data_IF_022530821439
#
_entry.id   IF_022530821439
#
_cell.length_a   1.000
_cell.length_b   1.000
_cell.length_c   1.000
_cell.angle_alpha   90.00
_cell.angle_beta   90.00
_cell.angle_gamma   90.00
#
_symmetry.space_group_name_H-M   'P 1'
#
loop_
_entity.id
_entity.type
_entity.pdbx_description
1 polymer ?
#
# COMPACT_ATOMS: atom_id res chain seq x y z
N UNK A 1 2.29 -66.98 -47.85
CA UNK A 1 2.77 -65.82 -48.00
C UNK A 1 1.81 -64.73 -47.68
N UNK A 2 1.82 -64.19 -46.40
CA UNK A 2 0.51 -62.58 -46.34
C UNK A 2 0.80 -62.07 -45.22
N UNK A 3 1.51 -60.50 -46.17
CA UNK A 3 1.95 -59.55 -45.38
C UNK A 3 1.36 -59.18 -44.38
N UNK A 4 1.27 -58.45 -43.25
CA UNK A 4 0.52 -57.55 -42.33
C UNK A 4 0.98 -56.22 -42.93
N UNK A 5 -0.38 -55.84 -42.89
CA UNK A 5 -0.22 -54.28 -42.94
C UNK A 5 -0.22 -53.81 -41.87
N UNK A 6 0.69 -52.45 -42.10
CA UNK A 6 1.49 -52.07 -41.38
C UNK A 6 0.66 -50.40 -41.20
N UNK A 7 -0.74 -50.61 -41.64
CA UNK A 7 -1.86 -48.87 -41.01
C UNK A 7 -2.44 -49.44 -39.82
N UNK A 8 -2.61 -50.27 -39.47
CA UNK A 8 -3.26 -50.74 -38.04
C UNK A 8 -2.67 -49.81 -36.96
N UNK A 9 -1.12 -49.47 -36.56
CA UNK A 9 -0.86 -49.73 -35.47
C UNK A 9 -0.47 -47.79 -35.16
N UNK A 10 -0.85 -47.24 -36.43
CA UNK A 10 -1.00 -45.86 -35.92
C UNK A 10 -1.86 -45.02 -35.54
N UNK A 11 -3.03 -45.68 -35.70
CA UNK A 11 -4.71 -45.24 -35.46
C UNK A 11 -4.79 -45.10 -33.55
N UNK A 12 -3.89 -46.39 -33.32
CA UNK A 12 -4.01 -46.59 -31.79
C UNK A 12 -3.19 -46.27 -30.98
N UNK A 13 -2.06 -44.88 -31.41
CA UNK A 13 -1.18 -44.25 -30.36
C UNK A 13 -2.00 -42.81 -30.61
N UNK A 14 -3.07 -42.49 -30.92
CA UNK A 14 -3.51 -41.00 -31.56
C UNK A 14 -4.51 -40.99 -30.15
N UNK A 15 -5.32 -41.71 -29.57
CA UNK A 15 -6.51 -41.93 -28.97
C UNK A 15 -5.78 -41.09 -26.87
N UNK A 16 -4.47 -41.53 -26.98
CA UNK A 16 -4.25 -41.38 -25.39
C UNK A 16 -3.67 -40.14 -24.92
N UNK A 17 -4.06 -39.01 -26.02
CA UNK A 17 -2.61 -37.51 -25.65
C UNK A 17 -4.11 -36.44 -25.19
N UNK A 18 -4.62 -36.66 -25.71
CA UNK A 18 -5.99 -36.22 -25.40
C UNK A 18 -6.96 -35.92 -24.30
N UNK A 19 -6.31 -35.92 -22.65
CA UNK A 19 -7.17 -36.36 -21.67
C UNK A 19 -7.00 -36.15 -20.51
N UNK A 20 -5.55 -35.19 -20.48
CA UNK A 20 -4.73 -34.34 -19.50
C UNK A 20 -4.87 -32.90 -19.55
N UNK A 21 -5.48 -32.09 -20.14
CA UNK A 21 -5.79 -30.72 -20.02
C UNK A 21 -6.90 -30.60 -19.15
N UNK A 22 -6.89 -30.74 -17.95
CA UNK A 22 -7.37 -30.29 -16.51
C UNK A 22 -8.14 -28.85 -16.86
N UNK A 23 -9.11 -28.48 -16.96
CA UNK A 23 -9.67 -27.12 -17.40
C UNK A 23 -8.85 -26.43 -15.79
N UNK A 24 -8.40 -25.24 -16.30
CA UNK A 24 -7.96 -23.95 -15.43
C UNK A 24 -8.87 -24.49 -14.43
N UNK A 25 -8.58 -24.18 -12.94
CA UNK A 25 -10.03 -24.93 -12.78
C UNK A 25 -10.59 -23.27 -12.27
N UNK A 26 -11.78 -23.28 -12.86
CA UNK A 26 -12.47 -21.74 -12.58
C UNK A 26 -12.81 -22.19 -11.34
N UNK A 27 -12.15 -20.73 -10.46
CA UNK A 27 -12.37 -20.51 -8.89
C UNK A 27 -13.72 -20.42 -8.98
N UNK A 28 -14.46 -20.97 -8.42
CA UNK A 28 -15.57 -21.13 -7.83
C UNK A 28 -16.17 -20.22 -6.53
N UNK A 29 -16.74 -19.37 -6.44
CA UNK A 29 -16.89 -18.38 -5.19
C UNK A 29 -17.38 -18.73 -4.21
N UNK A 30 -16.48 -19.32 -3.23
CA UNK A 30 -16.61 -19.95 -1.81
C UNK A 30 -16.10 -19.44 -0.83
N UNK A 31 -16.92 -19.17 -0.42
CA UNK A 31 -16.90 -18.28 1.46
C UNK A 31 -16.36 -19.10 2.60
N UNK A 32 -16.10 -20.38 2.33
CA UNK A 32 -15.31 -21.25 2.90
C UNK A 32 -14.40 -21.41 2.67
N UNK A 33 -13.85 -21.66 1.38
CA UNK A 33 -12.38 -21.18 0.93
C UNK A 33 -11.81 -19.78 1.36
N UNK A 34 -12.46 -19.13 1.15
CA UNK A 34 -11.94 -17.62 1.26
C UNK A 34 -11.77 -17.59 3.57
N UNK A 35 -12.74 -17.95 4.44
CA UNK A 35 -12.57 -18.34 5.27
C UNK A 35 -11.13 -19.13 5.98
N UNK A 36 -11.21 -20.04 4.83
CA UNK A 36 -9.66 -20.93 4.86
C UNK A 36 -8.58 -20.55 4.63
N UNK A 37 -8.56 -19.47 3.87
CA UNK A 37 -7.28 -18.78 2.92
C UNK A 37 -7.41 -17.85 4.36
N UNK A 38 -7.95 -17.28 5.00
CA UNK A 38 -7.77 -16.25 5.90
C UNK A 38 -7.44 -16.94 7.37
N UNK A 39 -7.85 -17.53 7.81
CA UNK A 39 -7.26 -18.67 8.83
C UNK A 39 -6.41 -19.04 8.76
N UNK A 40 -5.81 -19.84 7.39
CA UNK A 40 -4.74 -20.36 7.48
C UNK A 40 -3.48 -19.27 7.49
N UNK A 41 -3.73 -18.32 6.70
CA UNK A 41 -2.46 -16.96 6.55
C UNK A 41 -2.66 -16.35 8.38
N UNK A 42 -3.76 -16.45 9.02
CA UNK A 42 -3.33 -15.57 9.99
C UNK A 42 -2.37 -16.66 10.91
N UNK A 43 -2.77 -17.76 11.22
CA UNK A 43 -2.44 -18.56 11.67
C UNK A 43 -0.96 -19.11 11.55
N UNK A 44 0.06 -18.51 10.17
CA UNK A 44 1.06 -18.38 9.78
C UNK A 44 1.77 -17.70 10.27
N UNK A 45 1.51 -16.11 10.10
CA UNK A 45 1.71 -14.53 10.19
C UNK A 45 2.06 -14.73 11.81
N UNK A 46 1.16 -15.38 12.72
CA UNK A 46 0.96 -15.59 14.00
C UNK A 46 2.15 -16.55 14.72
N UNK A 47 2.53 -17.72 13.82
CA UNK A 47 3.73 -18.52 14.46
C UNK A 47 5.24 -17.69 14.26
N UNK A 48 5.34 -17.02 15.37
CA UNK A 48 6.77 -15.86 15.43
C UNK A 48 7.72 -16.61 14.31
N UNK A 49 8.21 -16.05 13.82
CA UNK A 49 9.71 -16.72 12.75
C UNK A 49 10.77 -16.79 13.57
N UNK A 50 10.72 -16.74 15.13
CA UNK A 50 11.82 -17.10 15.99
C UNK A 50 12.40 -18.56 15.65
N UNK A 51 11.59 -19.30 15.37
CA UNK A 51 11.77 -20.80 15.26
C UNK A 51 12.89 -21.36 13.80
N UNK A 52 11.74 -21.08 12.99
CA UNK A 52 12.42 -21.53 11.91
C UNK A 52 13.62 -21.58 10.83
N UNK A 53 14.35 -22.36 10.76
CA UNK A 53 16.03 -22.28 10.08
C UNK A 53 15.60 -22.89 8.30
N UNK A 54 16.09 -22.36 7.74
CA UNK A 54 16.44 -22.88 6.18
C UNK A 54 15.35 -23.11 5.69
N UNK A 55 15.14 -24.15 4.78
CA UNK A 55 14.23 -24.97 4.43
C UNK A 55 12.75 -24.42 4.84
N UNK A 56 12.33 -24.69 5.78
CA UNK A 56 11.21 -24.77 6.29
C UNK A 56 10.58 -22.82 6.26
N UNK A 57 11.70 -21.70 6.54
CA UNK A 57 11.11 -20.75 6.45
C UNK A 57 10.71 -20.27 4.74
N UNK A 58 11.48 -21.11 3.98
CA UNK A 58 11.09 -21.07 2.31
C UNK A 58 9.41 -21.37 1.96
N UNK A 59 8.84 -22.81 2.97
CA UNK A 59 7.79 -23.19 2.83
C UNK A 59 7.23 -22.34 3.19
N UNK A 60 7.00 -22.07 4.36
CA UNK A 60 6.42 -21.23 4.99
C UNK A 60 6.21 -19.88 3.99
N UNK A 61 7.02 -19.08 3.30
CA UNK A 61 6.35 -18.19 2.96
C UNK A 61 6.25 -18.07 1.04
N UNK A 62 6.29 -19.33 1.13
CA UNK A 62 5.76 -19.85 -0.47
C UNK A 62 3.72 -20.17 -0.15
N UNK A 63 4.05 -20.60 1.42
CA UNK A 63 2.16 -20.85 1.86
C UNK A 63 1.65 -19.65 2.15
N UNK A 64 2.55 -18.63 2.83
CA UNK A 64 1.88 -17.44 3.31
C UNK A 64 1.59 -16.68 1.66
N UNK A 65 2.32 -16.32 1.32
CA UNK A 65 1.92 -15.64 -0.76
C UNK A 65 1.02 -16.25 -1.41
N UNK A 66 0.99 -17.80 -1.49
CA UNK A 66 -0.78 -18.73 -2.12
C UNK A 66 -1.49 -18.63 -1.02
N UNK A 67 -1.63 -18.34 0.13
CA UNK A 67 -3.25 -18.09 0.94
C UNK A 67 -3.18 -16.70 0.95
N UNK A 68 -1.90 -15.85 0.62
CA UNK A 68 -2.88 -14.10 0.60
C UNK A 68 -3.07 -14.10 -0.63
N UNK A 69 -2.50 -14.99 -1.59
CA UNK A 69 -3.08 -14.67 -3.39
C UNK A 69 -4.79 -14.94 -3.16
N UNK A 70 -5.09 -16.38 -3.05
CA UNK A 70 -6.13 -16.70 -2.43
C UNK A 70 -7.33 -15.86 -1.68
N UNK A 71 -6.87 -15.26 -0.42
CA UNK A 71 -7.33 -14.48 -0.09
C UNK A 71 -8.12 -13.42 -0.63
N UNK A 72 -6.97 -12.32 -1.75
CA UNK A 72 -7.40 -11.25 -1.96
C UNK A 72 -8.17 -11.70 -3.17
N UNK A 73 -8.46 -13.00 -4.31
CA UNK A 73 -8.92 -13.37 -4.84
C UNK A 73 -10.55 -13.80 -4.38
N UNK A 74 -11.10 -14.49 -2.93
CA UNK A 74 -12.28 -14.40 -2.81
C UNK A 74 -12.51 -13.10 -1.77
N UNK A 75 -12.11 -12.29 -1.57
CA UNK A 75 -12.47 -11.15 -0.79
C UNK A 75 -12.70 -10.15 -1.80
N UNK A 76 -11.58 -10.11 -3.29
CA UNK A 76 -12.93 -9.57 -4.27
C UNK A 76 -13.91 -9.58 -4.74
N UNK A 77 -14.41 -10.98 -4.98
CA UNK A 77 -15.16 -11.96 -5.83
C UNK A 77 -16.41 -12.17 -4.89
N UNK A 78 -16.19 -12.66 -3.54
CA UNK A 78 -17.25 -13.24 -2.95
C UNK A 78 -18.11 -12.48 -1.44
N UNK A 79 -17.05 -11.56 -1.13
CA UNK A 79 -16.91 -10.86 -0.24
C UNK A 79 -18.35 -9.55 0.43
N UNK A 80 -18.46 -9.65 1.06
CA UNK A 80 -19.17 -8.19 1.37
C UNK A 80 -18.46 -7.21 2.07
N UNK A 81 -18.50 -5.58 1.42
CA UNK A 81 -17.76 -4.89 1.72
C UNK A 81 -17.11 -5.00 3.12
N UNK A 82 -18.22 -5.10 4.38
CA UNK A 82 -17.96 -4.91 5.78
C UNK A 82 -16.24 -6.38 6.25
N UNK A 83 -16.50 -7.65 5.09
CA UNK A 83 -15.98 -8.91 4.75
C UNK A 83 -14.42 -8.44 4.65
N UNK A 84 -14.60 -7.61 3.35
CA UNK A 84 -13.05 -6.91 1.97
C UNK A 84 -12.71 -6.64 3.44
N UNK A 85 -13.35 -5.35 4.33
CA UNK A 85 -12.36 -4.46 5.15
C UNK A 85 -11.68 -5.70 6.09
N UNK A 86 -12.02 -6.39 7.02
CA UNK A 86 -11.67 -7.25 7.45
C UNK A 86 -10.19 -8.20 6.86
N UNK A 87 -10.96 -8.97 5.63
CA UNK A 87 -9.73 -9.36 4.72
C UNK A 87 -8.85 -8.94 4.34
N UNK A 88 -9.00 -7.44 3.89
CA UNK A 88 -8.09 -6.32 3.96
C UNK A 88 -7.03 -6.45 5.05
N UNK A 89 -7.49 -5.71 6.03
CA UNK A 89 -6.25 -6.00 7.52
C UNK A 89 -5.45 -7.54 7.72
N UNK A 90 -6.33 -8.50 7.39
CA UNK A 90 -5.25 -9.87 7.04
C UNK A 90 -4.14 -10.12 5.96
N UNK A 91 -4.62 -9.37 4.99
CA UNK A 91 -3.71 -9.68 3.76
C UNK A 91 -2.44 -8.30 3.98
N UNK A 92 -2.88 -6.96 4.46
CA UNK A 92 -1.64 -6.16 5.08
C UNK A 92 -0.66 -7.04 5.98
N UNK A 93 -1.48 -7.34 6.85
CA UNK A 93 -0.34 -7.98 7.78
C UNK A 93 0.40 -9.24 7.31
N UNK A 94 0.26 -9.95 6.70
CA UNK A 94 0.35 -11.15 5.75
C UNK A 94 1.60 -10.17 4.74
N UNK A 95 1.52 -9.20 3.87
CA UNK A 95 2.25 -8.29 3.18
C UNK A 95 3.40 -7.97 4.10
N UNK A 96 3.08 -7.78 5.23
CA UNK A 96 4.07 -6.94 6.45
C UNK A 96 4.92 -8.27 6.81
N UNK A 97 4.78 -9.34 7.16
CA UNK A 97 5.35 -10.64 7.58
C UNK A 97 6.04 -11.01 6.21
N UNK A 98 5.83 -10.86 5.00
CA UNK A 98 5.97 -11.29 4.02
C UNK A 98 7.37 -10.51 3.54
N UNK A 99 7.54 -9.03 3.82
CA UNK A 99 8.40 -7.90 3.63
C UNK A 99 9.70 -8.01 4.81
N UNK A 100 9.43 -8.32 6.20
CA UNK A 100 10.19 -8.96 6.80
C UNK A 100 10.66 -10.08 6.74
N UNK A 101 10.57 -11.31 7.06
CA UNK A 101 10.79 -12.15 6.89
C UNK A 101 10.82 -13.14 6.12
N UNK A 102 10.26 -13.22 4.40
CA UNK A 102 10.86 -13.75 2.91
C UNK A 102 11.21 -12.80 2.37
N UNK A 103 11.44 -11.38 2.13
CA UNK A 103 11.49 -10.47 1.21
C UNK A 103 12.88 -9.71 1.56
N UNK A 104 13.54 -10.33 2.49
CA UNK A 104 14.86 -9.46 3.09
C UNK A 104 15.69 -8.73 2.05
N UNK A 105 15.88 -9.59 0.32
CA UNK A 105 16.90 -9.34 -0.39
C UNK A 105 15.70 -8.44 -1.11
N UNK A 106 14.76 -7.88 -0.97
CA UNK A 106 13.85 -6.66 -1.49
C UNK A 106 12.61 -7.65 -2.20
N UNK A 107 12.31 -8.73 -2.57
CA UNK A 107 11.30 -9.46 -2.64
C UNK A 107 10.69 -9.12 -4.52
N UNK A 108 10.19 -8.75 -4.89
CA UNK A 108 9.59 -8.37 -6.52
C UNK A 108 10.48 -7.08 -6.77
N UNK A 109 10.86 -6.36 -5.41
CA UNK A 109 11.31 -4.82 -6.13
C UNK A 109 12.20 -5.15 -7.06
N UNK A 110 13.20 -6.18 -6.53
CA UNK A 110 14.39 -6.24 -7.11
C UNK A 110 14.10 -7.74 -8.11
N UNK A 111 13.22 -7.63 -8.59
CA UNK A 111 13.12 -8.86 -9.19
C UNK A 111 12.92 -8.62 -10.86
N UNK A 112 13.61 -9.18 -11.60
CA UNK A 112 13.92 -8.60 -13.28
C UNK A 112 12.31 -8.64 -14.09
N UNK A 113 11.78 -9.54 -13.01
CA UNK A 113 10.12 -9.75 -13.90
C UNK A 113 9.50 -8.62 -13.25
N UNK A 114 9.24 -7.43 -12.79
CA UNK A 114 8.31 -6.97 -12.15
C UNK A 114 8.98 -5.66 -12.55
N UNK A 115 10.24 -5.19 -13.65
CA UNK A 115 11.01 -4.39 -13.66
C UNK A 115 11.42 -4.40 -15.11
N UNK A 116 10.83 -5.65 -15.91
CA UNK A 116 10.19 -5.11 -17.72
C UNK A 116 9.52 -3.69 -18.10
N UNK A 117 9.86 -3.39 -18.90
CA UNK A 117 9.30 -2.39 -19.67
C UNK A 117 7.82 -2.96 -20.01
N UNK A 118 7.21 -4.20 -20.66
CA UNK A 118 5.78 -4.33 -20.28
C UNK A 118 5.10 -4.21 -19.04
N UNK A 119 5.58 -4.65 -18.08
CA UNK A 119 4.94 -4.41 -17.05
C UNK A 119 5.42 -2.99 -16.95
N UNK A 120 5.98 -1.76 -16.43
CA UNK A 120 6.10 -0.47 -16.28
C UNK A 120 4.99 -0.01 -17.81
N UNK A 121 4.76 0.01 -18.16
CA UNK A 121 3.56 0.15 -19.21
C UNK A 121 1.97 -0.08 -18.42
N UNK A 122 2.07 -1.13 -18.01
CA UNK A 122 1.16 -1.76 -17.79
C UNK A 122 0.85 -0.67 -16.53
N UNK A 123 1.47 -0.58 -15.73
CA UNK A 123 1.97 0.38 -14.53
C UNK A 123 1.96 1.83 -15.16
N UNK A 124 2.33 2.23 -16.33
CA UNK A 124 1.60 3.71 -16.43
C UNK A 124 0.24 3.75 -17.42
N UNK A 125 -0.18 2.72 -17.71
CA UNK A 125 -1.76 2.96 -18.41
C UNK A 125 -2.55 2.95 -17.21
N UNK A 126 -1.96 1.81 -16.01
CA UNK A 126 -2.85 2.52 -14.61
C UNK A 126 -3.16 3.67 -13.73
N UNK A 127 -1.59 4.69 -13.96
CA UNK A 127 -1.63 5.59 -12.97
C UNK A 127 -2.28 6.75 -13.78
N UNK A 128 -2.34 6.53 -15.11
CA UNK A 128 -3.00 7.79 -16.15
C UNK A 128 -4.42 7.61 -15.67
N UNK A 129 -4.95 6.44 -15.37
CA UNK A 129 -6.62 6.65 -15.26
C UNK A 129 -6.84 7.42 -13.73
N UNK A 130 -6.34 8.10 -13.65
CA UNK A 130 -6.40 9.13 -12.33
C UNK A 130 -6.36 8.62 -10.86
N UNK A 131 -6.84 9.21 -9.48
CA UNK A 131 -6.99 8.80 -8.08
C UNK A 131 -7.37 7.65 -8.03
N UNK A 132 -6.64 6.36 -7.02
CA UNK A 132 -6.98 5.76 -6.14
C UNK A 132 -8.00 6.13 -5.53
N UNK A 133 -9.53 6.44 -6.13
CA UNK A 133 -10.82 6.38 -4.41
C UNK A 133 -11.30 5.04 -5.43
N UNK A 134 -12.31 4.30 -4.53
CA UNK A 134 -12.86 3.02 -4.34
C UNK A 134 -14.28 3.29 -6.00
N UNK A 135 -13.65 3.85 -6.69
CA UNK A 135 -15.11 4.44 -7.61
C UNK A 135 -15.14 3.38 -8.72
N UNK A 136 -16.18 2.96 -9.67
CA UNK A 136 -16.19 2.03 -10.50
C UNK A 136 -15.50 2.21 -11.30
N UNK A 137 -14.91 3.41 -11.65
CA UNK A 137 -13.80 3.33 -12.78
C UNK A 137 -12.64 2.88 -12.28
N UNK A 138 -12.56 3.07 -11.09
CA UNK A 138 -11.29 2.87 -10.76
C UNK A 138 -10.99 1.08 -10.49
N UNK A 139 -12.12 0.31 -10.11
CA UNK A 139 -12.49 -0.73 -10.22
C UNK A 139 -11.66 -1.08 -11.95
N UNK A 140 -12.18 -0.76 -12.57
CA UNK A 140 -12.52 -1.35 -13.97
C UNK A 140 -10.95 -0.75 -14.35
N UNK A 141 -10.03 -0.23 -14.21
CA UNK A 141 -8.60 0.36 -14.52
C UNK A 141 -7.84 -0.52 -13.46
N UNK A 142 -8.43 -0.98 -12.76
CA UNK A 142 -7.48 -2.33 -12.04
C UNK A 142 -7.60 -3.33 -12.10
N UNK A 143 -8.88 -3.92 -12.95
CA UNK A 143 -8.97 -5.03 -13.39
C UNK A 143 -8.41 -5.42 -14.52
N UNK A 144 -8.51 -3.74 -15.35
CA UNK A 144 -7.19 -3.97 -16.86
C UNK A 144 -5.83 -4.12 -16.42
N UNK A 145 -5.24 -3.12 -15.05
CA UNK A 145 -3.85 -3.42 -15.16
C UNK A 145 -3.37 -4.97 -14.31
N UNK A 146 -4.40 -5.40 -13.64
CA UNK A 146 -3.99 -6.84 -12.88
C UNK A 146 -3.67 -7.75 -14.08
N UNK A 147 -4.96 -7.80 -15.10
CA UNK A 147 -4.96 -8.72 -15.98
C UNK A 147 -3.63 -8.51 -16.90
N UNK A 148 -3.18 -7.39 -17.35
CA UNK A 148 -1.89 -6.49 -17.98
C UNK A 148 -0.74 -7.61 -17.63
N UNK A 149 -0.39 -6.95 -15.89
CA UNK A 149 0.55 -7.79 -14.93
C UNK A 149 0.67 -8.88 -15.37
N UNK A 150 -0.23 -10.01 -15.08
CA UNK A 150 -0.89 -11.29 -14.68
C UNK A 150 -0.24 -11.97 -16.64
N UNK A 151 -0.89 -11.50 -17.54
CA UNK A 151 -0.51 -12.03 -18.69
C UNK A 151 1.18 -11.89 -18.75
N UNK A 152 1.63 -10.60 -18.77
CA UNK A 152 3.50 -10.49 -19.18
C UNK A 152 4.25 -11.58 -17.95
N UNK A 153 2.93 -11.54 -17.18
CA UNK A 153 4.15 -12.33 -15.73
C UNK A 153 4.10 -13.81 -16.57
N UNK A 154 3.24 -14.26 -16.52
CA UNK A 154 2.89 -15.44 -17.06
C UNK A 154 3.67 -16.27 -17.96
N UNK A 155 4.25 -14.91 -19.42
CA UNK A 155 4.85 -14.99 -20.34
C UNK A 155 6.47 -15.19 -19.96
N UNK A 156 6.56 -14.40 -19.05
CA UNK A 156 8.00 -13.95 -19.25
C UNK A 156 8.76 -13.89 -18.05
N UNK A 157 7.97 -14.48 -17.07
CA UNK A 157 8.43 -14.64 -15.23
C UNK A 157 8.59 -16.40 -15.30
N UNK A 158 9.36 -16.43 -13.91
CA UNK A 158 9.56 -17.59 -13.78
C UNK A 158 8.35 -17.98 -12.98
N UNK A 159 8.10 -19.43 -12.47
CA UNK A 159 6.53 -19.44 -11.55
C UNK A 159 7.20 -18.59 -10.05
N UNK A 160 8.14 -18.58 -9.46
CA UNK A 160 8.59 -18.13 -8.35
C UNK A 160 8.05 -16.40 -8.17
N UNK A 161 8.68 -16.17 -9.19
CA UNK A 161 8.25 -14.72 -9.32
C UNK A 161 6.98 -14.26 -9.77
N UNK A 162 6.06 -15.01 -10.24
CA UNK A 162 4.90 -15.12 -10.62
C UNK A 162 4.28 -14.93 -9.12
N UNK A 163 4.62 -15.79 -8.29
CA UNK A 163 4.18 -15.75 -6.74
C UNK A 163 4.13 -14.87 -6.12
N UNK A 164 5.27 -13.66 -6.53
CA UNK A 164 5.40 -12.33 -5.86
C UNK A 164 4.16 -11.33 -6.63
N UNK A 165 3.38 -11.49 -7.17
CA UNK A 165 2.49 -10.69 -8.07
C UNK A 165 0.92 -10.52 -7.24
N UNK A 166 1.13 -10.73 -6.17
CA UNK A 166 -0.16 -10.89 -4.69
C UNK A 166 0.62 -9.67 -4.17
N UNK A 167 2.20 -9.28 -4.18
CA UNK A 167 2.92 -8.39 -3.05
C UNK A 167 2.81 -6.94 -4.07
N UNK A 168 2.97 -7.76 -4.88
CA UNK A 168 2.85 -6.72 -6.16
C UNK A 168 2.00 -5.66 -6.58
N UNK A 169 0.79 -6.54 -6.79
CA UNK A 169 -0.53 -5.65 -6.86
C UNK A 169 -1.04 -5.00 -5.21
N UNK A 170 -0.78 -5.59 -4.05
CA UNK A 170 -1.23 -4.91 -2.70
C UNK A 170 -0.02 -3.78 -2.75
N UNK A 171 0.88 -3.52 -3.67
CA UNK A 171 1.89 -2.65 -3.21
C UNK A 171 1.44 -1.36 -4.24
N UNK A 172 1.00 -1.73 -5.48
CA UNK A 172 0.61 -0.71 -6.72
C UNK A 172 -0.65 -0.41 -6.58
N UNK A 173 -1.62 -0.82 -6.21
CA UNK A 173 -3.18 -0.78 -6.35
C UNK A 173 -4.01 -0.83 -4.92
N UNK A 174 -3.12 -1.25 -3.91
CA UNK A 174 -3.27 -0.95 -1.76
C UNK A 174 -5.20 -1.59 -2.13
N UNK A 175 -6.16 -1.42 -1.42
CA UNK A 175 -7.40 -1.44 -1.35
C UNK A 175 -8.09 -1.85 -2.86
N UNK A 176 -8.05 -1.42 -3.75
CA UNK A 176 -8.39 -1.66 -5.07
C UNK A 176 -7.56 -3.52 -5.52
N UNK A 177 -6.75 -4.21 -4.78
CA UNK A 177 -6.51 -5.26 -4.70
C UNK A 177 -7.33 -6.32 -4.31
N UNK A 178 -8.02 -6.09 -3.57
CA UNK A 178 -9.19 -6.88 -2.74
C UNK A 178 -10.25 -6.54 -2.77
N UNK A 179 -10.86 -5.57 -2.75
CA UNK A 179 -12.03 -5.10 -3.38
C UNK A 179 -12.50 -4.60 -4.77
N UNK A 180 -12.18 -5.03 -5.47
CA UNK A 180 -12.41 -4.91 -6.98
C UNK A 180 -12.10 -6.28 -7.49
N UNK A 181 -13.10 -7.23 -7.49
CA UNK A 181 -13.20 -7.97 -8.34
C UNK A 181 -13.48 -8.48 -10.10
N UNK A 182 -13.50 -9.04 -10.49
CA UNK A 182 -13.34 -9.35 -11.69
C UNK A 182 -14.62 -9.34 -12.41
N UNK A 183 -15.88 -9.46 -11.60
CA UNK A 183 -17.12 -9.25 -11.90
C UNK A 183 -17.41 -8.16 -11.23
N UNK A 184 -17.29 -6.65 -11.12
CA UNK A 184 -17.15 -6.05 -10.58
C UNK A 184 -17.89 -4.67 -12.21
N UNK A 185 -17.32 -4.89 -13.16
CA UNK A 185 -18.80 -4.00 -14.03
C UNK A 185 -19.86 -4.51 -13.38
N UNK A 186 -20.44 -5.81 -14.03
CA UNK A 186 -22.15 -6.14 -13.47
C UNK A 186 -22.46 -6.33 -12.58
N UNK A 187 -21.92 -6.41 -11.24
CA UNK A 187 -22.58 -6.54 -9.74
C UNK A 187 -23.14 -5.58 -9.34
N UNK A 188 -22.78 -4.20 -9.92
CA UNK A 188 -23.24 -2.67 -9.64
C UNK A 188 -24.54 -2.03 -9.39
N UNK A 189 -24.93 -2.66 -10.69
CA UNK A 189 -26.97 -2.17 -10.84
C UNK A 189 -27.88 -2.98 -9.64
N UNK A 190 -27.40 -3.54 -8.78
CA UNK A 190 -28.81 -4.41 -8.09
C UNK A 190 -28.93 -3.45 -6.91
N UNK A 191 -27.94 -2.38 -5.99
CA UNK A 191 -27.57 -1.58 -4.93
C UNK A 191 -28.50 -0.65 -5.78
N UNK A 192 -28.70 0.12 -7.39
CA UNK A 192 -29.24 0.81 -7.43
C UNK A 192 -30.50 0.68 -7.62
N UNK A 193 -31.31 -0.35 -8.03
CA UNK A 193 -32.60 -0.97 -7.55
C UNK A 193 -33.10 -0.76 -6.20
N UNK A 194 -32.49 -0.98 -4.98
CA UNK A 194 -33.41 -0.93 -3.91
C UNK A 194 -33.11 1.02 -3.21
N UNK A 195 -32.64 1.69 -3.84
CA UNK A 195 -32.68 3.18 -3.62
C UNK A 195 -34.04 3.63 -4.39
N UNK A 196 -34.33 3.19 -5.32
CA UNK A 196 -35.54 3.72 -6.98
C UNK A 196 -36.71 2.91 -6.68
N UNK A 197 -37.44 2.85 -5.72
CA UNK A 197 -38.68 1.96 -5.65
C UNK A 197 -39.22 1.87 -4.08
N UNK A 198 -39.47 3.23 -4.01
CA UNK A 198 -41.16 3.04 -3.42
C UNK A 198 -42.17 4.62 -3.70
N UNK A 199 -43.37 3.90 -4.95
CA UNK A 199 -44.08 5.03 -5.64
C UNK A 199 -45.55 4.46 -4.65
N UNK A 200 -45.59 5.91 -4.19
CA UNK A 200 -47.12 6.16 -3.79
C UNK A 200 -47.43 5.34 -2.57
N UNK A 201 -47.72 6.55 -1.45
CA UNK A 201 -47.94 6.26 -0.17
C UNK A 201 -48.17 7.61 0.57
N UNK A 202 -49.73 8.33 0.55
CA UNK A 202 -49.98 9.34 0.74
C UNK A 202 -49.66 9.86 1.99
N UNK A 203 -49.46 10.78 2.16
CA UNK A 203 -49.32 11.99 2.65
C UNK A 203 -50.12 11.70 3.76
N UNK A 204 -49.30 11.96 5.23
CA UNK A 204 -50.51 12.74 6.66
C UNK A 204 -50.32 14.07 6.25
N UNK A 205 -51.23 15.31 6.95
CA UNK A 205 -50.83 16.45 6.88
C UNK A 205 -50.77 16.69 8.40
N UNK A 206 -49.77 17.75 8.95
CA UNK A 206 -49.25 18.28 10.22
C UNK A 206 -47.75 18.22 10.60
N UNK A 207 -46.97 19.50 11.18
CA UNK A 207 -47.11 20.63 11.02
C UNK A 207 -45.91 21.28 10.61
N UNK A 208 -46.23 23.03 10.55
CA UNK A 208 -45.11 23.20 10.51
C UNK A 208 -44.07 23.71 11.71
N UNK A 209 -42.87 23.60 11.07
CA UNK A 209 -41.66 24.21 12.67
C UNK A 209 -41.54 25.82 12.30
N UNK A 210 -41.79 25.96 13.27
CA UNK A 210 -42.02 27.53 13.47
C UNK A 210 -40.61 28.11 13.49
N UNK A 211 -40.50 29.38 12.73
CA UNK A 211 -39.52 30.24 12.42
C UNK A 211 -38.78 30.85 13.96
N UNK A 212 -37.92 30.63 14.20
CA UNK A 212 -37.48 31.48 15.32
C UNK A 212 -36.11 32.12 14.62
N UNK A 213 -35.89 33.29 14.55
CA UNK A 213 -34.85 34.28 14.17
C UNK A 213 -33.60 33.94 14.95
N UNK A 214 -32.61 33.75 14.81
CA UNK A 214 -31.37 34.08 15.49
C UNK A 214 -31.03 35.17 16.18
N UNK A 215 -30.93 35.29 17.76
CA UNK A 215 -30.30 36.29 18.30
C UNK A 215 -28.67 36.55 18.37
N UNK A 216 -28.16 37.17 17.95
CA UNK A 216 -27.07 37.59 17.84
C UNK A 216 -27.03 37.94 19.57
N UNK A 217 -26.46 37.31 20.18
CA UNK A 217 -26.26 37.90 22.04
C UNK A 217 -24.83 37.61 21.64
N UNK A 218 -23.50 38.99 21.54
CA UNK A 218 -22.17 38.83 22.01
C UNK A 218 -21.77 38.41 23.64
N UNK A 219 -21.26 37.29 23.27
CA UNK A 219 -20.83 37.44 24.61
C UNK A 219 -19.04 36.70 24.70
N UNK A 220 -18.17 38.03 25.07
CA UNK A 220 -16.85 37.86 25.41
C UNK A 220 -16.27 36.60 25.86
N UNK A 221 -15.46 36.25 25.10
CA UNK A 221 -14.33 35.57 25.19
C UNK A 221 -13.64 35.51 26.40
N UNK A 222 -13.66 34.45 27.13
CA UNK A 222 -12.86 33.84 28.68
C UNK A 222 -12.76 32.52 28.07
N UNK A 223 -12.27 31.53 27.18
CA UNK A 223 -11.82 29.99 27.58
C UNK A 223 -11.05 29.97 28.67
N UNK A 224 -11.23 29.11 29.21
CA UNK A 224 -9.98 28.78 30.33
C UNK A 224 -8.60 27.80 29.51
N UNK A 225 -7.74 28.32 30.26
CA UNK A 225 -6.54 27.76 29.06
C UNK A 225 -6.92 26.17 29.93
N UNK A 226 -7.15 24.85 28.65
CA UNK A 226 -7.04 23.55 29.13
C UNK A 226 -5.59 22.84 29.67
N UNK A 227 -5.67 21.94 30.48
CA UNK A 227 -4.40 21.95 31.08
C UNK A 227 -3.40 20.78 29.82
N UNK A 228 -2.18 21.60 29.91
CA UNK A 228 -0.91 21.04 29.22
C UNK A 228 -0.86 19.86 29.51
N UNK A 229 -1.35 18.93 28.54
CA UNK A 229 -0.64 17.65 28.49
C UNK A 229 0.76 17.56 28.10
N UNK A 230 1.99 17.26 29.70
CA UNK A 230 3.15 17.29 29.43
C UNK A 230 3.92 17.09 28.54
N UNK A 231 4.15 18.21 27.72
CA UNK A 231 5.30 17.63 26.49
C UNK A 231 6.60 16.55 26.80
N UNK A 232 6.04 15.48 26.97
CA UNK A 232 7.48 14.48 27.26
C UNK A 232 8.68 14.65 26.75
N UNK A 233 9.34 15.34 27.42
CA UNK A 233 10.80 15.66 26.94
C UNK A 233 11.13 14.24 27.21
N UNK A 234 11.89 13.81 25.86
CA UNK A 234 12.34 12.37 25.71
C UNK A 234 13.79 12.65 26.46
N UNK A 235 14.03 12.04 27.63
CA UNK A 235 15.08 11.85 27.98
C UNK A 235 15.42 10.84 27.52
N UNK A 236 16.83 11.51 26.43
CA UNK A 236 17.73 10.31 26.35
C UNK A 236 18.76 9.54 27.52
N UNK A 237 17.70 8.76 28.28
CA UNK A 237 18.42 7.96 28.90
C UNK A 237 19.49 6.56 28.11
N UNK A 238 20.82 7.16 28.38
CA UNK A 238 21.44 5.82 27.59
C UNK A 238 21.19 4.62 27.94
N UNK A 239 20.94 3.71 26.91
CA UNK A 239 20.00 2.40 26.88
C UNK A 239 21.42 1.45 26.86
N UNK A 240 21.57 0.71 28.42
CA UNK A 240 22.16 0.43 29.12
C UNK A 240 22.16 -0.86 28.97
N UNK A 241 23.14 -1.39 27.77
CA UNK A 241 23.17 -2.70 27.79
C UNK A 241 23.19 -3.86 28.30
N UNK A 242 22.29 -4.50 28.30
CA UNK A 242 22.31 -5.66 29.35
C UNK A 242 21.45 -7.06 28.32
N UNK A 243 22.07 -7.74 27.65
CA UNK A 243 21.90 -9.15 27.00
C UNK A 243 23.27 -9.91 26.84
N UNK A 244 24.09 -10.52 27.25
CA UNK A 244 25.28 -11.23 26.50
C UNK A 244 25.60 -12.24 25.83
N UNK A 245 24.97 -12.72 24.52
CA UNK A 245 25.44 -13.85 23.46
C UNK A 245 25.86 -13.11 22.21
N UNK A 246 27.05 -13.82 22.17
CA UNK A 246 28.10 -14.26 21.09
C UNK A 246 28.01 -13.39 19.56
N UNK A 247 28.56 -12.20 19.81
CA UNK A 247 29.71 -11.65 18.76
C UNK A 247 30.38 -10.67 18.92
N UNK A 248 31.35 -10.09 19.47
CA UNK A 248 31.64 -9.61 20.24
C UNK A 248 32.34 -8.23 19.47
N UNK A 249 31.96 -7.99 17.87
CA UNK A 249 33.02 -7.49 17.49
C UNK A 249 32.19 -6.34 16.91
N UNK A 250 30.82 -6.37 16.94
CA UNK A 250 30.12 -4.80 16.35
C UNK A 250 29.56 -3.98 17.11
N UNK A 251 29.49 -4.19 18.70
CA UNK A 251 29.27 -3.56 19.40
C UNK A 251 30.04 -1.97 19.51
N UNK A 252 31.01 -1.74 19.73
CA UNK A 252 31.75 -0.11 19.10
C UNK A 252 31.66 0.08 17.99
N UNK A 253 31.71 -0.15 17.27
CA UNK A 253 31.53 0.31 15.71
C UNK A 253 30.08 1.10 15.85
N UNK A 254 29.17 0.68 16.12
CA UNK A 254 27.76 0.65 16.68
C UNK A 254 27.36 1.77 17.28
N UNK A 255 27.82 2.09 18.16
CA UNK A 255 28.16 3.23 19.42
C UNK A 255 29.03 4.26 18.61
N UNK A 256 29.76 4.42 17.92
CA UNK A 256 30.61 5.39 17.06
C UNK A 256 29.76 6.28 16.50
N UNK A 257 29.28 5.22 14.98
CA UNK A 257 28.06 5.84 14.27
C UNK A 257 27.25 6.57 14.95
N UNK A 258 26.55 5.96 16.19
CA UNK A 258 25.08 6.71 16.66
C UNK A 258 25.75 8.11 17.57
N UNK A 259 26.97 7.81 17.98
CA UNK A 259 27.59 9.28 18.51
C UNK A 259 28.02 10.50 17.60
N UNK A 260 28.25 9.84 16.20
CA UNK A 260 28.46 10.98 15.47
C UNK A 260 26.96 11.50 14.80
N UNK A 261 26.17 10.17 14.63
CA UNK A 261 24.84 10.39 13.69
C UNK A 261 24.07 11.48 14.86
N UNK A 262 23.98 11.47 16.32
CA UNK A 262 23.54 11.95 17.43
C UNK A 262 23.06 13.49 17.57
N UNK A 263 23.89 14.26 16.76
CA UNK A 263 23.89 15.75 16.36
C UNK A 263 22.53 15.98 15.59
N UNK A 264 23.09 15.36 14.34
CA UNK A 264 22.05 15.59 13.04
C UNK A 264 21.04 14.94 13.29
N UNK A 265 20.65 13.94 14.26
CA UNK A 265 19.11 13.39 14.13
C UNK A 265 18.39 14.34 15.90
N UNK A 266 19.71 15.07 16.33
CA UNK A 266 18.43 16.19 17.11
C UNK A 266 17.76 17.33 15.85
N UNK A 267 19.13 17.99 15.02
CA UNK A 267 18.15 18.61 14.02
C UNK A 267 17.53 17.76 12.99
N UNK A 268 17.30 17.03 12.66
CA UNK A 268 16.11 15.68 12.29
C UNK A 268 14.76 16.42 13.36
N UNK A 269 14.80 15.98 14.64
CA UNK A 269 14.13 15.66 15.62
C UNK A 269 13.54 17.59 15.64
N UNK A 270 14.26 18.25 15.99
CA UNK A 270 13.94 19.73 16.27
C UNK A 270 13.07 20.22 14.80
N UNK A 271 13.46 20.02 13.84
CA UNK A 271 12.69 20.27 12.09
C UNK A 271 11.24 19.45 12.51
N UNK A 272 11.34 18.20 12.87
CA UNK A 272 9.98 17.87 13.07
C UNK A 272 8.85 18.64 14.22
N UNK A 273 9.25 18.65 15.28
CA UNK A 273 9.13 19.47 16.08
C UNK A 273 8.37 20.75 15.98
N UNK A 274 9.02 21.65 14.83
CA UNK A 274 8.72 22.74 14.58
C UNK A 274 7.59 22.76 13.88
N UNK A 275 7.69 21.70 13.05
CA UNK A 275 6.69 21.48 11.67
C UNK A 275 4.94 20.74 12.55
N UNK A 276 5.64 19.81 13.27
CA UNK A 276 4.08 19.79 14.33
C UNK A 276 3.64 20.53 15.15
N UNK A 277 4.40 21.45 15.52
CA UNK A 277 3.87 23.15 16.23
C UNK A 277 2.96 23.87 15.27
N UNK A 278 3.94 23.80 14.22
CA UNK A 278 3.41 24.83 12.75
C UNK A 278 1.91 23.96 12.31
N UNK A 279 1.84 22.51 12.40
CA UNK A 279 0.80 21.48 12.00
C UNK A 279 -0.37 21.80 13.38
N UNK A 280 -0.37 22.42 14.32
CA UNK A 280 -1.31 22.78 15.07
C UNK A 280 -2.12 24.10 14.87
N UNK A 281 -2.47 24.75 13.95
CA UNK A 281 -2.73 25.84 13.61
C UNK A 281 -3.78 25.41 12.39
N UNK A 282 -3.88 24.71 11.23
CA UNK A 282 -4.62 23.82 10.85
C UNK A 282 -5.33 23.33 11.33
N UNK A 283 -7.03 23.34 10.53
CA UNK A 283 -8.31 22.60 10.91
C UNK A 283 -8.24 21.18 11.06
N UNK A 284 -8.77 20.26 11.92
CA UNK A 284 -8.60 18.64 12.23
C UNK A 284 -7.65 17.88 11.43
N UNK A 285 -8.42 18.13 10.16
CA UNK A 285 -8.34 16.63 8.88
C UNK A 285 -7.12 17.18 8.40
N UNK A 286 -6.21 18.79 8.20
CA UNK A 286 -5.59 19.48 7.34
C UNK A 286 -4.47 19.15 8.79
N UNK A 287 -4.50 19.55 9.88
CA UNK A 287 -3.75 19.00 10.70
C UNK A 287 -2.93 17.54 11.28
N UNK A 288 -3.96 16.52 10.97
CA UNK A 288 -3.48 15.17 11.12
C UNK A 288 -2.64 14.93 9.87
N UNK A 289 -3.15 15.67 8.41
CA UNK A 289 -2.35 15.53 7.22
C UNK A 289 -1.00 16.10 7.51
N UNK A 290 -0.72 17.12 8.07
CA UNK A 290 0.52 18.03 8.09
C UNK A 290 1.48 17.08 9.65
N UNK A 291 0.56 16.94 10.27
CA UNK A 291 1.65 15.69 11.58
C UNK A 291 2.13 14.60 10.95
N UNK A 292 1.32 14.02 10.02
CA UNK A 292 1.99 12.95 9.44
C UNK A 292 2.92 13.21 8.36
N UNK A 293 2.57 13.96 7.88
CA UNK A 293 3.73 14.32 6.59
C UNK A 293 5.02 14.78 7.07
N UNK A 294 4.89 15.85 8.38
CA UNK A 294 5.95 16.19 8.89
C UNK A 294 6.98 14.92 9.77
N UNK A 295 5.64 13.54 10.08
CA UNK A 295 6.83 12.71 10.50
C UNK A 295 6.95 11.61 9.47
N UNK A 296 7.04 11.78 7.77
CA UNK A 296 7.51 11.32 7.47
C UNK A 296 8.75 11.64 6.52
N UNK A 297 8.54 13.52 6.90
CA UNK A 297 9.72 14.00 6.37
C UNK A 297 10.80 13.79 7.53
N UNK A 298 10.69 13.77 8.48
CA UNK A 298 11.21 13.40 9.97
C UNK A 298 12.32 11.65 9.67
N UNK A 299 11.42 10.74 9.30
CA UNK A 299 11.86 9.91 8.89
C UNK A 299 13.33 9.61 7.89
N UNK A 300 12.91 10.31 6.68
CA UNK A 300 13.75 10.94 5.48
C UNK A 300 14.67 11.22 5.55
N UNK A 301 14.82 11.80 7.07
CA UNK A 301 15.63 12.73 7.20
C UNK A 301 16.88 12.28 8.47
N UNK A 302 16.26 10.94 8.94
CA UNK A 302 17.22 10.21 9.70
C UNK A 302 17.66 9.73 8.93
N UNK A 303 16.98 8.64 7.69
CA UNK A 303 17.57 7.48 7.22
C UNK A 303 18.91 8.23 6.39
N UNK A 304 18.79 9.67 5.78
CA UNK A 304 19.68 10.21 4.79
C UNK A 304 20.64 10.44 5.96
N UNK A 305 20.67 11.00 7.24
CA UNK A 305 22.02 11.12 7.82
C UNK A 305 22.58 10.05 8.34
N UNK A 306 21.87 8.55 8.61
CA UNK A 306 22.59 7.35 9.47
C UNK A 306 23.48 6.81 8.07
N UNK A 307 22.57 7.18 6.77
CA UNK A 307 23.15 6.67 5.50
C UNK A 307 24.87 7.01 5.11
N UNK A 308 24.85 8.41 5.73
CA UNK A 308 25.80 9.60 5.42
C UNK A 308 26.96 9.12 6.97
N UNK A 309 26.65 9.15 7.93
CA UNK A 309 27.37 9.27 9.17
C UNK A 309 27.81 7.84 9.66
N UNK A 310 26.88 6.42 9.08
CA UNK A 310 27.15 5.39 9.45
C UNK A 310 27.01 4.33 8.40
N UNK A 311 27.69 4.65 7.03
CA UNK A 311 28.08 4.08 6.11
C UNK A 311 28.79 2.83 5.98
N UNK A 312 29.75 2.54 7.28
CA UNK A 312 30.59 1.37 7.55
C UNK A 312 29.92 1.04 8.55
N UNK A 313 28.59 0.84 9.08
CA UNK A 313 27.76 0.20 10.11
C UNK A 313 27.18 -0.92 9.21
N UNK A 314 27.04 -0.88 8.13
CA UNK A 314 26.47 -1.82 7.14
C UNK A 314 24.84 -1.32 7.38
N UNK A 315 23.79 -1.96 6.46
CA UNK A 315 22.26 -1.42 6.35
C UNK A 315 21.60 -2.32 7.23
N UNK A 316 22.01 -2.90 7.82
CA UNK A 316 21.36 -3.74 8.80
C UNK A 316 21.08 -3.11 10.34
N UNK A 317 22.01 -2.45 10.16
CA UNK A 317 22.16 -1.83 11.52
C UNK A 317 21.64 -0.12 11.34
N UNK A 318 21.34 0.38 9.80
CA UNK A 318 21.23 2.04 10.33
C UNK A 318 19.20 1.42 10.07
N UNK A 319 19.05 0.23 9.67
CA UNK A 319 17.01 0.17 9.33
C UNK A 319 17.13 -0.27 11.07
N UNK A 320 17.88 -0.72 12.17
CA UNK A 320 17.51 -1.62 13.09
C UNK A 320 17.34 -0.23 13.84
N UNK A 321 18.46 1.13 14.18
CA UNK A 321 17.89 2.26 14.57
C UNK A 321 16.90 2.83 13.73
N UNK A 322 16.91 3.04 12.54
CA UNK A 322 15.54 3.32 11.97
C UNK A 322 14.27 2.82 12.46
N UNK A 323 14.23 1.82 12.54
CA UNK A 323 13.04 1.47 13.19
C UNK A 323 12.78 1.84 14.40
N UNK A 324 13.97 1.39 15.78
CA UNK A 324 13.73 2.03 16.58
C UNK A 324 13.31 3.83 16.72
N UNK A 325 13.27 4.31 16.57
CA UNK A 325 13.32 5.48 16.27
C UNK A 325 12.20 6.34 16.03
N UNK A 326 11.28 5.61 14.43
CA UNK A 326 10.04 5.79 14.03
C UNK A 326 8.98 4.85 14.24
N UNK A 327 9.26 4.16 15.19
CA UNK A 327 8.31 2.81 15.15
C UNK A 327 6.85 3.77 15.79
N UNK A 328 7.13 4.21 16.82
CA UNK A 328 6.20 4.91 17.43
C UNK A 328 5.14 5.87 16.36
N UNK A 329 6.06 6.31 15.70
CA UNK A 329 5.09 7.07 14.60
C UNK A 329 4.55 6.98 13.12
N UNK A 330 4.95 5.55 12.80
CA UNK A 330 4.50 4.91 11.83
C UNK A 330 3.12 4.56 12.04
N UNK A 331 2.95 3.97 13.59
CA UNK A 331 1.36 3.46 13.62
C UNK A 331 0.26 4.47 13.15
N UNK A 332 0.33 5.70 13.57
CA UNK A 332 -0.60 6.77 13.30
C UNK A 332 -0.95 7.12 12.13
N UNK A 333 0.23 7.20 11.13
CA UNK A 333 0.33 7.71 9.65
C UNK A 333 0.73 6.52 8.83
N UNK A 334 0.09 5.18 8.94
CA UNK A 334 0.57 3.91 7.63
C UNK A 334 -0.58 4.86 6.68
N UNK A 335 -1.88 5.31 6.49
CA UNK A 335 -2.16 5.60 5.78
C UNK A 335 -1.78 6.86 4.60
N UNK A 336 -1.02 7.74 5.08
CA UNK A 336 -0.59 8.73 4.58
C UNK A 336 0.95 8.36 3.82
N UNK A 337 1.13 8.80 2.81
CA UNK A 337 2.56 8.72 1.84
C UNK A 337 2.91 9.61 1.42
N UNK A 338 4.27 9.81 0.44
CA UNK A 338 5.10 10.91 0.12
C UNK A 338 4.14 11.91 -1.06
N UNK A 339 3.15 11.02 -1.80
CA UNK A 339 1.99 11.22 -2.38
C UNK A 339 1.10 12.57 -2.03
N UNK A 340 0.55 12.07 -1.06
CA UNK A 340 -0.52 12.90 -0.55
C UNK A 340 0.41 14.09 0.74
N UNK A 341 1.55 13.64 1.05
CA UNK A 341 2.35 14.80 1.23
C UNK A 341 3.38 15.73 0.48
N UNK A 342 3.35 15.49 -0.72
CA UNK A 342 3.50 16.63 -1.62
C UNK A 342 2.38 17.34 -2.19
N UNK A 343 1.45 17.77 -2.02
CA UNK A 343 0.19 18.20 -2.37
C UNK A 343 0.17 19.75 -1.45
N UNK A 344 1.16 20.17 -2.80
CA UNK A 344 0.78 21.97 -3.24
C UNK A 344 1.98 21.80 -4.37
N UNK A 345 2.83 21.41 -5.19
CA UNK A 345 3.48 22.00 -6.63
C UNK A 345 2.34 21.84 -7.58
N UNK A 346 0.89 21.63 -7.81
CA UNK A 346 -0.16 21.61 -8.35
C UNK A 346 -0.19 23.37 -8.76
N UNK A 347 0.28 23.93 -7.51
CA UNK A 347 -0.18 25.37 -8.16
C UNK A 347 0.72 26.18 -8.22
N UNK A 348 1.99 25.62 -8.67
CA UNK A 348 2.85 26.54 -9.55
C UNK A 348 2.88 26.29 -10.73
N UNK A 349 2.46 24.86 -11.04
CA UNK A 349 2.55 24.56 -12.13
C UNK A 349 1.58 25.47 -13.29
N UNK A 350 0.23 25.72 -12.60
CA UNK A 350 -0.55 26.81 -13.53
C UNK A 350 -0.20 27.84 -13.70
N UNK A 351 0.79 28.76 -13.10
CA UNK A 351 1.33 29.71 -12.52
C UNK A 351 2.55 30.26 -13.38
N UNK A 352 3.48 28.73 -13.80
CA UNK A 352 4.49 28.52 -14.66
C UNK A 352 3.76 28.73 -16.27
N UNK A 353 3.05 28.28 -16.54
CA UNK A 353 2.19 27.70 -18.18
C UNK A 353 1.74 28.93 -18.64
N UNK A 354 0.94 29.95 -17.11
CA UNK A 354 0.44 31.37 -17.76
C UNK A 354 1.54 31.84 -18.13
N UNK A 355 2.76 32.37 -17.41
CA UNK A 355 4.07 33.03 -17.14
C UNK A 355 4.83 32.13 -19.01
N UNK A 356 4.60 31.56 -19.03
CA UNK A 356 5.44 31.05 -20.57
C UNK A 356 4.33 30.97 -21.65
N UNK A 357 3.43 31.12 -21.47
CA UNK A 357 2.05 31.74 -22.67
C UNK A 357 1.94 32.87 -22.86
N UNK A 358 2.14 34.44 -21.46
CA UNK A 358 2.24 35.84 -21.98
C UNK A 358 3.68 36.12 -22.77
N UNK A 359 4.71 35.17 -22.36
CA UNK A 359 6.65 35.54 -23.52
C UNK A 359 5.73 35.34 -24.93
N UNK A 360 5.06 33.93 -25.52
CA UNK A 360 5.09 33.77 -26.22
C UNK A 360 4.36 35.18 -26.82
N UNK A 361 2.89 35.21 -25.92
CA UNK A 361 2.44 36.16 -27.06
C UNK A 361 2.98 37.84 -27.30
N UNK A 362 3.54 37.99 -26.45
CA UNK A 362 4.82 39.24 -26.24
C UNK A 362 5.59 39.15 -27.86
N UNK A 363 6.18 37.88 -27.90
CA UNK A 363 7.11 37.91 -28.87
C UNK A 363 6.44 37.81 -30.61
N UNK A 364 4.88 37.43 -30.72
CA UNK A 364 4.46 37.10 -31.73
C UNK A 364 3.80 38.21 -31.96
N UNK A 365 3.88 39.65 -30.69
CA UNK A 365 2.82 40.79 -31.55
C UNK A 365 4.44 41.66 -32.21
N UNK A 366 5.69 41.82 -31.47
CA UNK A 366 6.25 42.65 -32.00
C UNK A 366 7.45 42.31 -33.13
N UNK A 367 6.68 41.21 -33.50
CA UNK A 367 7.38 40.95 -35.08
C UNK A 367 6.53 40.67 -36.16
N UNK A 368 5.25 41.27 -36.13
CA UNK A 368 4.58 41.74 -37.36
C UNK A 368 4.13 43.18 -37.41
N UNK A 369 5.20 44.22 -36.79
CA UNK A 369 4.84 45.41 -36.99
C UNK A 369 5.75 46.43 -37.89
N UNK A 370 6.95 45.37 -38.87
CA UNK A 370 7.88 46.08 -39.38
C UNK A 370 7.03 45.69 -40.90
#
# INVERSE_FOLDING_TARGET
MARPNVWTTVAAACIIVTSYVLPASAQTCSLERAAQCRDDVMRQVRQESRSFRGQEITNLCRSVRDNMACLMWHSANCQSRDQQDKSGDVILSAKSFLDRSCDLDGGWRVSRCFQYDDVKQCEANFVAGGKASIVADSCRSYVAFKRCVKDVAGRRCSVEEERQLSSYLVDRARELSWQCGATSGEARDVHSIYRSGSPGGYAPYTQAPAYYPPRYLGTSSTSPPLPLAPLHRYNFSAVSASSPSSRASSSNEDSYCMLRASEYIQDCSREHQRRQYNARRYHSDDRVRETCCATLAYRECIKVVLHDQCRDAGSSVIDNILYQQTRELDYECRDFNAYRCSGCIAKTSAAMLLAAATLVLVRTFTVGSS
#
